data_IF_590743763516
#
_entry.id   IF_590743763516
#
_cell.length_a   1.000
_cell.length_b   1.000
_cell.length_c   1.000
_cell.angle_alpha   90.00
_cell.angle_beta   90.00
_cell.angle_gamma   90.00
#
_symmetry.space_group_name_H-M   'P 1'
#
loop_
_entity.id
_entity.type
_entity.pdbx_description
1 polymer ?
#
# COMPACT_ATOMS: atom_id res chain seq x y z
N UNK A 1 -2.50 20.51 -5.75
CA UNK A 1 -1.96 19.00 -6.17
C UNK A 1 -0.73 19.44 -6.35
N UNK A 2 0.42 20.00 -6.10
CA UNK A 2 1.66 20.06 -6.89
C UNK A 2 2.83 19.48 -5.77
N UNK A 3 2.28 19.39 -4.70
CA UNK A 3 3.44 19.87 -3.34
C UNK A 3 3.62 18.55 -2.76
N UNK A 4 3.38 17.26 -3.41
CA UNK A 4 3.15 16.14 -2.54
C UNK A 4 4.37 15.10 -3.37
N UNK A 5 4.77 14.39 -2.46
CA UNK A 5 5.99 13.89 -2.82
C UNK A 5 6.19 11.90 -2.40
N UNK A 6 6.49 10.80 -3.24
CA UNK A 6 6.65 9.72 -2.85
C UNK A 6 8.10 9.41 -2.90
N UNK A 7 8.65 9.15 -1.97
CA UNK A 7 9.74 8.32 -2.08
C UNK A 7 9.93 6.83 -0.98
N UNK A 8 10.61 5.79 -2.26
CA UNK A 8 10.64 4.39 -1.75
C UNK A 8 12.21 4.42 -0.55
N UNK A 9 12.14 4.08 0.14
CA UNK A 9 13.33 3.72 1.49
C UNK A 9 13.59 2.39 1.32
N UNK A 10 14.94 2.03 1.46
CA UNK A 10 15.05 0.44 1.04
C UNK A 10 16.66 0.91 1.79
N UNK A 11 16.71 -0.66 2.37
CA UNK A 11 17.30 -0.99 3.65
C UNK A 11 17.55 -0.60 5.45
N UNK A 12 16.24 -0.10 5.05
CA UNK A 12 15.70 -0.20 6.96
C UNK A 12 14.97 -0.81 7.27
N UNK A 13 14.90 -1.31 8.50
CA UNK A 13 13.74 -2.19 9.05
C UNK A 13 12.52 -1.03 9.24
N UNK A 14 11.04 -2.07 8.75
CA UNK A 14 9.86 -1.19 8.76
C UNK A 14 9.71 -0.41 9.81
N UNK A 15 10.04 -0.71 11.01
CA UNK A 15 9.88 -0.36 12.47
C UNK A 15 10.34 0.93 12.57
N UNK A 16 11.76 1.13 12.53
CA UNK A 16 12.84 2.16 12.18
C UNK A 16 11.94 3.49 11.62
N UNK A 17 11.30 2.87 10.04
CA UNK A 17 10.89 3.90 9.18
C UNK A 17 9.29 4.72 10.02
N UNK A 18 9.14 3.71 10.16
CA UNK A 18 7.59 4.07 11.05
C UNK A 18 7.98 4.79 12.03
N UNK A 19 8.71 4.82 13.08
CA UNK A 19 9.14 5.01 14.49
C UNK A 19 9.78 7.08 13.71
N UNK A 20 10.53 6.63 12.97
CA UNK A 20 11.00 8.00 12.40
C UNK A 20 10.11 8.99 11.72
N UNK A 21 9.11 8.59 10.89
CA UNK A 21 8.04 9.35 10.44
C UNK A 21 7.19 9.79 10.94
N UNK A 22 7.15 9.04 12.46
CA UNK A 22 5.76 9.63 13.77
C UNK A 22 6.41 10.43 14.73
N UNK A 23 7.73 10.34 14.56
CA UNK A 23 8.98 11.50 15.22
C UNK A 23 9.43 12.86 14.70
N UNK A 24 9.17 12.74 13.27
CA UNK A 24 9.56 13.82 12.57
C UNK A 24 8.82 15.21 12.69
N UNK A 25 9.03 16.45 12.79
CA UNK A 25 8.98 17.47 13.13
C UNK A 25 8.30 18.08 11.25
N UNK A 26 7.01 17.30 10.53
CA UNK A 26 6.88 17.75 8.92
C UNK A 26 5.52 16.82 8.63
N UNK A 27 4.81 16.69 8.07
CA UNK A 27 3.81 15.85 7.34
C UNK A 27 4.37 15.01 6.99
N UNK A 28 4.70 13.73 7.18
CA UNK A 28 5.53 12.64 6.50
C UNK A 28 4.93 11.51 7.05
N UNK A 29 4.61 10.45 6.11
CA UNK A 29 4.30 9.57 7.15
C UNK A 29 5.04 7.96 5.93
N UNK A 30 4.91 6.95 6.48
CA UNK A 30 5.29 6.08 6.34
C UNK A 30 3.62 5.22 5.15
N UNK A 31 4.05 5.11 4.10
CA UNK A 31 2.39 5.36 3.38
C UNK A 31 2.54 3.79 2.75
N UNK A 32 3.33 3.08 2.66
CA UNK A 32 3.23 1.41 1.94
C UNK A 32 4.78 0.95 2.76
N UNK A 33 3.84 -0.35 3.53
CA UNK A 33 5.36 -1.55 3.87
C UNK A 33 4.89 -2.32 2.52
N UNK A 34 5.91 -2.69 1.74
CA UNK A 34 5.70 -3.39 0.75
C UNK A 34 6.28 -4.80 0.68
N UNK A 35 7.26 -4.73 1.36
CA UNK A 35 7.78 -6.14 1.85
C UNK A 35 9.55 -5.68 2.56
N UNK A 36 10.06 -6.54 3.89
CA UNK A 36 10.73 -6.35 4.73
C UNK A 36 12.24 -5.21 3.89
N UNK A 37 12.16 -4.20 4.49
CA UNK A 37 13.07 -3.10 4.26
C UNK A 37 12.75 -2.32 3.12
N UNK A 38 11.68 -2.48 2.45
CA UNK A 38 11.09 -1.48 1.27
C UNK A 38 9.84 -1.09 1.71
N UNK A 39 9.84 -0.14 1.90
CA UNK A 39 8.80 1.08 2.63
C UNK A 39 8.42 2.09 1.79
N UNK A 40 7.48 2.63 1.25
CA UNK A 40 6.80 4.05 0.80
C UNK A 40 6.75 5.13 1.61
N UNK A 41 7.56 6.13 1.67
CA UNK A 41 7.35 7.45 2.77
C UNK A 41 6.37 8.13 1.88
N UNK A 42 5.46 8.95 2.18
CA UNK A 42 4.48 10.06 1.71
C UNK A 42 4.23 11.05 2.48
N UNK A 43 4.48 12.74 1.96
CA UNK A 43 4.31 13.66 2.50
C UNK A 43 4.51 14.54 1.96
N UNK A 44 4.59 15.82 2.32
CA UNK A 44 5.06 17.54 1.70
C UNK A 44 6.59 17.18 1.39
N UNK A 45 6.83 18.06 0.32
CA UNK A 45 8.20 17.90 -0.37
C UNK A 45 9.05 18.22 0.20
N UNK A 46 9.21 19.45 0.71
CA UNK A 46 10.51 19.46 2.26
C UNK A 46 10.15 18.41 2.98
N UNK A 47 9.49 18.35 3.71
CA UNK A 47 9.44 17.17 5.00
C UNK A 47 9.87 15.84 4.27
N UNK A 48 9.64 15.60 2.99
CA UNK A 48 10.50 14.32 2.52
C UNK A 48 11.41 14.22 2.35
N UNK A 49 12.02 15.27 1.53
CA UNK A 49 13.66 15.61 1.29
C UNK A 49 14.56 15.77 2.71
N UNK A 50 13.88 16.46 3.52
CA UNK A 50 14.67 16.43 5.06
C UNK A 50 14.43 15.11 5.69
N UNK A 51 13.56 14.15 5.63
CA UNK A 51 13.84 12.90 6.19
C UNK A 51 14.65 12.34 5.40
N UNK A 52 14.73 11.90 4.52
CA UNK A 52 15.40 11.24 3.79
C UNK A 52 16.87 11.41 4.51
N UNK A 53 17.72 12.28 4.60
CA UNK A 53 18.78 13.07 5.02
C UNK A 53 18.69 12.05 6.68
N UNK A 54 17.65 11.95 7.22
CA UNK A 54 18.07 11.26 8.65
C UNK A 54 17.78 9.84 8.13
N UNK A 55 16.92 9.55 7.30
CA UNK A 55 17.30 7.73 6.97
C UNK A 55 18.81 7.48 6.26
N UNK A 56 19.21 8.15 5.47
CA UNK A 56 20.31 8.00 5.22
C UNK A 56 21.33 7.98 6.21
N UNK A 57 21.05 8.68 7.29
CA UNK A 57 22.34 8.73 8.75
C UNK A 57 22.07 7.43 9.22
N UNK A 58 20.76 7.31 9.35
CA UNK A 58 20.29 5.55 9.59
C UNK A 58 20.76 4.81 9.04
N UNK A 59 21.37 4.72 7.93
CA UNK A 59 21.93 3.30 7.62
C UNK A 59 21.02 3.12 5.89
N UNK A 60 20.19 3.94 5.86
CA UNK A 60 19.00 3.67 4.19
C UNK A 60 20.07 3.35 3.22
N UNK A 61 19.97 2.26 2.33
CA UNK A 61 20.82 1.97 1.51
C UNK A 61 20.51 2.84 0.01
N UNK A 62 19.16 2.95 0.27
CA UNK A 62 18.89 3.97 -0.86
C UNK A 62 17.32 4.57 -0.58
N UNK A 63 17.06 6.16 -1.23
CA UNK A 63 15.75 6.56 -1.23
C UNK A 63 15.72 7.46 -2.62
N UNK A 64 14.46 6.29 -3.40
CA UNK A 64 14.22 6.62 -4.54
C UNK A 64 12.93 7.62 -4.53
N UNK A 65 12.93 8.32 -5.95
CA UNK A 65 11.28 9.09 -5.76
C UNK A 65 10.78 8.63 -6.65
N UNK A 66 9.53 7.94 -6.38
CA UNK A 66 8.46 7.75 -6.89
C UNK A 66 7.75 8.71 -8.24
N UNK A 67 7.75 8.45 -9.32
CA UNK A 67 6.65 9.54 -9.97
C UNK A 67 5.28 9.32 -9.76
N UNK A 68 4.86 9.96 -9.32
CA UNK A 68 3.16 9.47 -8.43
C UNK A 68 2.45 11.16 -8.57
N UNK A 69 1.03 11.43 -8.75
CA UNK A 69 0.85 12.43 -8.85
C UNK A 69 0.06 12.87 -7.88
N UNK A 70 0.14 11.63 -6.61
CA UNK A 70 -0.61 12.34 -5.38
C UNK A 70 -0.18 11.85 -3.86
N UNK A 71 -0.71 12.10 -2.88
CA UNK A 71 -0.47 11.55 -1.18
C UNK A 71 -1.70 10.89 -1.40
N UNK A 72 -1.59 9.75 -1.87
CA UNK A 72 -2.33 8.57 -1.58
C UNK A 72 -1.56 8.02 -0.99
N UNK A 73 -3.03 7.22 0.70
CA UNK A 73 -2.51 6.92 1.63
C UNK A 73 -2.12 7.42 3.05
N UNK A 74 -2.23 8.94 2.66
CA UNK A 74 -1.67 10.14 3.39
C UNK A 74 -3.23 11.07 4.11
N UNK A 75 -3.01 12.00 5.21
CA UNK A 75 -4.05 12.45 5.58
C UNK A 75 -4.42 13.67 4.64
N UNK A 76 -3.93 14.03 3.74
CA UNK A 76 -3.95 14.77 2.28
C UNK A 76 -4.89 14.65 1.45
N UNK A 77 -5.36 13.28 1.28
CA UNK A 77 -7.13 12.84 0.69
C UNK A 77 -7.70 13.09 1.30
N UNK A 78 -8.27 13.57 2.58
CA UNK A 78 -9.54 13.85 3.29
C UNK A 78 -10.53 14.30 2.29
N UNK A 79 -10.47 15.08 1.22
CA UNK A 79 -11.39 15.77 0.73
C UNK A 79 -11.94 14.55 -0.17
N UNK A 80 -10.83 13.67 -1.16
CA UNK A 80 -11.39 12.92 -1.91
C UNK A 80 -11.73 11.77 -0.81
N UNK A 81 -11.73 11.16 0.08
CA UNK A 81 -12.35 10.54 1.11
C UNK A 81 -13.63 10.67 1.35
N UNK A 82 -14.12 11.98 1.48
CA UNK A 82 -15.46 12.23 1.43
C UNK A 82 -16.26 11.71 0.76
N UNK A 83 -15.81 12.38 -1.11
CA UNK A 83 -16.60 11.68 -2.61
C UNK A 83 -16.41 10.68 -2.36
N UNK A 84 -15.69 9.96 -1.94
CA UNK A 84 -15.62 8.10 -2.33
C UNK A 84 -16.28 7.67 -1.01
N UNK A 85 -16.74 7.70 -0.02
CA UNK A 85 -17.70 7.83 0.80
C UNK A 85 -19.05 7.75 0.53
N UNK A 86 -19.08 9.09 0.35
CA UNK A 86 -20.95 8.89 -0.93
C UNK A 86 -21.14 7.64 -1.52
N UNK A 87 -19.75 7.35 -2.92
CA UNK A 87 -19.96 6.85 -3.90
C UNK A 87 -20.28 5.14 -2.95
N UNK A 88 -19.02 4.94 -1.91
CA UNK A 88 -19.47 3.43 -1.40
C UNK A 88 -20.90 3.59 -0.69
N UNK A 89 -21.13 4.04 0.26
CA UNK A 89 -22.92 4.56 1.00
C UNK A 89 -23.94 4.30 0.12
N UNK A 90 -23.90 4.44 -1.51
CA UNK A 90 -24.78 4.25 -2.29
C UNK A 90 -24.41 3.22 -2.99
N UNK A 91 -23.20 2.73 -2.95
CA UNK A 91 -23.44 1.13 -3.68
C UNK A 91 -23.77 0.50 -3.21
N UNK A 92 -24.58 -0.92 -3.54
CA UNK A 92 -24.99 -1.86 -2.90
C UNK A 92 -23.87 -3.24 -2.74
N UNK A 93 -23.62 -3.94 -1.79
CA UNK A 93 -22.46 -4.83 -1.67
C UNK A 93 -23.26 -6.19 -1.06
N UNK A 94 -22.64 -7.27 -1.68
CA UNK A 94 -23.12 -8.27 -1.66
C UNK A 94 -21.71 -9.26 -0.03
N UNK A 95 -22.41 -10.12 0.17
CA UNK A 95 -21.25 -11.07 1.04
C UNK A 95 -20.47 -11.52 -0.09
N UNK A 96 -19.00 -11.64 0.31
CA UNK A 96 -18.17 -12.19 -0.83
C UNK A 96 -18.51 -13.74 -0.12
N UNK A 97 -18.08 -14.32 -1.65
CA UNK A 97 -18.54 -16.06 -1.22
C UNK A 97 -16.86 -16.77 -1.08
N UNK A 98 -15.70 -15.75 -0.84
CA UNK A 98 -14.57 -15.82 0.11
C UNK A 98 -13.99 -14.57 0.55
N UNK A 99 -13.45 -15.28 2.37
CA UNK A 99 -12.70 -13.91 2.88
C UNK A 99 -11.90 -12.85 1.95
N UNK A 100 -12.05 -11.71 2.55
CA UNK A 100 -11.14 -10.37 1.53
C UNK A 100 -10.07 -9.83 2.81
N UNK A 101 -9.00 -9.99 1.85
CA UNK A 101 -7.55 -9.42 2.63
C UNK A 101 -7.74 -8.05 2.21
N UNK A 102 -7.83 -7.15 3.07
CA UNK A 102 -7.81 -5.39 2.35
C UNK A 102 -6.52 -4.95 3.14
N UNK A 103 -5.79 -3.72 2.27
CA UNK A 103 -4.66 -3.37 2.96
C UNK A 103 -4.78 -2.51 4.31
N UNK A 104 -5.80 -2.27 4.72
CA UNK A 104 -5.77 -0.84 5.70
C UNK A 104 -5.83 -2.04 7.40
N UNK A 105 -5.96 -2.97 7.40
CA UNK A 105 -5.70 -3.79 8.53
C UNK A 105 -4.88 -4.90 8.74
N UNK A 106 -5.20 -5.64 7.24
CA UNK A 106 -4.23 -6.83 6.92
C UNK A 106 -5.50 -8.04 7.26
N UNK A 107 -6.13 -8.09 7.76
CA UNK A 107 -7.61 -8.76 8.14
C UNK A 107 -8.19 -9.18 7.11
N UNK A 108 -8.49 -10.51 6.97
CA UNK A 108 -9.69 -11.46 6.25
C UNK A 108 -10.95 -10.83 7.49
N UNK A 109 -12.15 -10.51 6.07
CA UNK A 109 -13.07 -10.60 6.62
C UNK A 109 -14.03 -10.58 5.60
N UNK A 110 -15.43 -11.37 5.78
CA UNK A 110 -16.29 -11.39 5.04
C UNK A 110 -17.73 -10.41 5.14
N UNK A 111 -17.51 -9.74 6.63
CA UNK A 111 -18.31 -8.79 7.52
C UNK A 111 -18.32 -7.62 5.81
N UNK A 112 -19.91 -7.18 5.16
CA UNK A 112 -19.79 -6.31 4.03
C UNK A 112 -19.31 -4.91 4.82
N UNK A 113 -20.01 -4.57 6.20
CA UNK A 113 -20.07 -3.14 7.11
C UNK A 113 -18.32 -3.02 7.04
N UNK A 114 -17.79 -3.98 7.40
CA UNK A 114 -15.79 -3.90 7.47
C UNK A 114 -15.77 -3.40 6.32
N UNK A 115 -15.84 -4.27 5.40
CA UNK A 115 -15.28 -4.65 3.71
C UNK A 115 -15.62 -2.68 3.79
N UNK A 116 -17.03 -1.86 3.89
CA UNK A 116 -16.96 -0.55 3.06
C UNK A 116 -16.52 0.17 4.12
N UNK A 117 -15.86 -0.26 5.46
CA UNK A 117 -15.49 0.99 6.22
C UNK A 117 -13.97 1.07 5.45
N UNK A 118 -13.37 -0.57 5.60
CA UNK A 118 -11.79 -0.09 4.81
C UNK A 118 -11.74 0.45 3.81
N UNK A 119 -12.45 0.32 2.58
CA UNK A 119 -12.38 0.98 1.39
C UNK A 119 -12.33 2.24 1.64
N UNK A 120 -13.39 2.95 2.44
CA UNK A 120 -13.31 4.05 2.89
C UNK A 120 -11.80 4.49 3.24
N UNK A 121 -11.28 4.11 4.66
CA UNK A 121 -10.01 4.37 5.15
C UNK A 121 -9.15 4.05 4.47
N UNK A 122 -8.88 3.20 3.85
CA UNK A 122 -7.39 2.90 2.60
C UNK A 122 -6.64 4.52 1.88
N UNK A 123 -7.99 4.92 1.75
CA UNK A 123 -7.46 5.82 0.88
C UNK A 123 -6.46 7.35 2.05
N UNK A 124 -6.50 7.16 2.90
CA UNK A 124 -5.92 8.09 4.10
C UNK A 124 -5.50 6.79 4.91
N UNK A 125 -5.26 6.27 4.57
CA UNK A 125 -4.26 4.84 5.73
C UNK A 125 -3.60 4.28 4.81
N UNK A 126 -1.99 3.59 5.20
CA UNK A 126 -1.14 3.33 4.74
C UNK A 126 -1.75 1.45 4.23
N UNK A 127 -1.06 1.28 3.04
CA UNK A 127 -0.54 -0.13 2.67
C UNK A 127 0.09 -1.24 3.41
N UNK A 128 -0.39 -2.07 3.96
CA UNK A 128 -0.50 -3.17 5.25
C UNK A 128 0.10 -4.05 4.15
N UNK A 129 0.30 -4.26 3.20
CA UNK A 129 1.24 -5.15 1.91
C UNK A 129 2.09 -6.49 2.69
N UNK A 130 3.07 -6.63 3.52
CA UNK A 130 4.11 -7.21 3.88
C UNK A 130 3.21 -8.11 5.17
N UNK A 131 2.29 -7.21 6.21
CA UNK A 131 1.13 -8.10 6.91
C UNK A 131 0.15 -8.61 6.35
N UNK A 132 -0.18 -8.09 5.10
CA UNK A 132 -1.16 -8.68 4.56
C UNK A 132 -1.03 -10.43 4.18
N UNK A 133 0.19 -9.84 3.68
CA UNK A 133 1.01 -11.71 2.73
C UNK A 133 1.20 -12.36 4.14
N UNK A 134 2.12 -12.00 5.03
CA UNK A 134 2.26 -12.64 6.10
C UNK A 134 0.99 -13.41 7.25
N UNK A 135 -0.07 -12.84 7.18
CA UNK A 135 -1.19 -13.09 7.60
C UNK A 135 -1.91 -14.24 6.88
N UNK A 136 -1.68 -13.94 5.36
CA UNK A 136 -2.53 -14.90 4.68
C UNK A 136 -1.95 -16.41 4.92
N UNK A 137 -0.65 -16.14 5.04
CA UNK A 137 0.63 -17.63 5.23
C UNK A 137 0.07 -18.28 6.27
N UNK A 138 -0.04 -17.09 7.38
CA UNK A 138 -0.19 -18.27 9.01
C UNK A 138 -1.69 -18.54 8.95
N UNK A 139 -2.71 -17.69 8.04
CA UNK A 139 -4.24 -18.82 7.83
C UNK A 139 -4.08 -19.66 6.81
N UNK A 140 -2.80 -20.06 6.34
CA UNK A 140 -2.52 -21.19 5.61
C UNK A 140 -2.62 -21.24 4.35
N UNK A 141 -2.53 -20.31 3.79
CA UNK A 141 -2.37 -20.02 2.37
C UNK A 141 -1.07 -20.00 1.61
N UNK A 142 -0.94 -21.36 0.99
CA UNK A 142 0.40 -21.27 0.39
C UNK A 142 0.75 -20.75 -1.44
N UNK A 143 -0.56 -20.89 -1.89
CA UNK A 143 -0.31 -20.40 -3.03
C UNK A 143 -1.05 -19.24 -3.42
N UNK A 144 0.08 -18.23 -4.52
CA UNK A 144 -0.73 -16.80 -4.88
C UNK A 144 -0.81 -16.91 -6.33
N UNK A 145 -2.18 -16.23 -6.82
CA UNK A 145 -1.95 -15.71 -8.29
C UNK A 145 -2.30 -14.11 -8.56
N UNK A 146 -1.31 -14.03 -8.70
CA UNK A 146 -1.47 -12.11 -9.21
C UNK A 146 -1.79 -12.20 -10.57
N UNK A 147 -3.40 -11.45 -10.95
CA UNK A 147 -4.30 -11.75 -11.52
C UNK A 147 -4.24 -9.86 -11.84
N UNK A 148 -3.80 -9.78 -13.61
CA UNK A 148 -3.61 -8.10 -14.13
C UNK A 148 -2.33 -7.98 -15.17
N UNK A 149 -1.84 -6.69 -15.84
CA UNK A 149 -0.60 -6.61 -16.56
C UNK A 149 0.50 -6.76 -15.47
N UNK A 150 1.78 -7.17 -15.68
CA UNK A 150 2.70 -7.20 -14.91
C UNK A 150 2.71 -8.76 -13.80
N UNK A 151 4.40 -7.84 -13.33
CA UNK A 151 4.44 -8.92 -12.28
C UNK A 151 4.86 -8.66 -10.91
N UNK A 152 4.60 -7.73 -10.40
CA UNK A 152 4.75 -6.42 -9.38
C UNK A 152 5.02 -7.46 -8.09
N UNK A 153 3.46 -7.83 -7.72
CA UNK A 153 3.12 -8.60 -6.68
C UNK A 153 3.80 -9.67 -6.21
N UNK A 154 3.86 -10.63 -7.18
CA UNK A 154 5.07 -11.70 -7.13
C UNK A 154 6.69 -11.63 -6.33
N UNK A 155 6.56 -10.21 -7.37
CA UNK A 155 8.44 -9.83 -6.35
C UNK A 155 8.14 -9.61 -5.18
N UNK A 156 7.44 -9.01 -4.88
CA UNK A 156 6.97 -8.36 -3.36
C UNK A 156 6.84 -9.81 -2.59
N UNK A 157 5.79 -10.57 -2.78
CA UNK A 157 5.56 -12.05 -2.07
C UNK A 157 6.82 -12.60 -1.62
N UNK A 158 7.86 -13.11 -2.93
CA UNK A 158 8.89 -13.33 -3.00
C UNK A 158 9.95 -13.12 -2.21
N UNK A 159 9.96 -11.97 -1.90
CA UNK A 159 10.67 -11.21 -0.48
C UNK A 159 10.24 -11.21 0.59
N UNK A 160 8.94 -11.34 0.78
CA UNK A 160 8.20 -11.41 2.21
C UNK A 160 8.55 -13.01 2.45
N UNK A 161 8.15 -14.05 1.46
CA UNK A 161 8.31 -15.31 1.74
C UNK A 161 9.07 -15.84 0.32
N UNK A 162 10.04 -17.08 0.70
CA UNK A 162 9.89 -17.98 -0.75
C UNK A 162 9.67 -19.00 -1.23
N UNK A 163 9.18 -19.42 -0.03
CA UNK A 163 8.51 -20.74 0.16
C UNK A 163 6.74 -21.37 -0.69
N UNK A 164 6.05 -19.95 -0.68
CA UNK A 164 5.22 -19.89 -1.38
C UNK A 164 4.67 -20.12 -2.88
N UNK A 165 3.74 -20.98 -3.78
CA UNK A 165 3.67 -20.83 -4.91
C UNK A 165 3.27 -19.87 -5.47
N UNK A 166 3.82 -19.42 -6.71
CA UNK A 166 3.38 -17.77 -7.21
C UNK A 166 3.01 -18.22 -8.42
N UNK A 167 2.06 -18.08 -9.36
CA UNK A 167 1.04 -17.68 -10.42
C UNK A 167 0.91 -16.70 -11.06
N UNK A 168 0.92 -16.65 -12.39
CA UNK A 168 0.52 -14.81 -12.98
C UNK A 168 -0.80 -15.51 -14.08
N UNK A 169 -1.97 -14.62 -13.88
CA UNK A 169 -3.01 -14.82 -15.01
C UNK A 169 -2.66 -12.78 -15.20
N UNK A 170 -2.12 -13.28 -16.83
CA UNK A 170 -2.38 -11.79 -17.35
C UNK A 170 -3.54 -11.70 -18.25
N UNK A 171 -3.70 -10.41 -17.64
CA UNK A 171 -5.05 -10.04 -18.08
C UNK A 171 -4.56 -8.43 -19.45
N UNK A 172 -4.45 -8.93 -21.10
CA UNK A 172 -4.15 -7.85 -21.28
C UNK A 172 -5.43 -6.78 -21.43
N UNK A 173 -5.04 -5.35 -21.57
CA UNK A 173 -6.07 -4.34 -22.33
C UNK A 173 -7.23 -4.60 -23.30
N UNK A 174 -8.06 -5.25 -22.72
CA UNK A 174 -8.99 -5.21 -24.26
C UNK A 174 -8.80 -4.02 -25.14
N UNK A 175 -8.21 -4.95 -26.53
CA UNK A 175 -7.67 -3.76 -27.74
C UNK A 175 -9.12 -2.52 -28.12
N UNK A 176 -8.78 -1.51 -27.30
CA UNK A 176 -10.25 -0.63 -27.73
C UNK A 176 -10.19 -0.53 -29.54
N UNK A 177 -11.41 -1.65 -29.86
CA UNK A 177 -11.59 -1.16 -31.14
C UNK A 177 -11.70 0.40 -31.89
N UNK A 178 -10.99 0.84 -32.30
CA UNK A 178 -10.89 2.14 -32.92
C UNK A 178 -12.38 2.27 -33.63
N UNK A 179 -13.37 3.25 -33.72
CA UNK A 179 -14.37 3.51 -34.81
C UNK A 179 -14.31 3.29 -35.88
#
# INVERSE_FOLDING_TARGET
LGDVYKRQILGLEDKIIKETCQEFDGNVIAANFNCPGQVVISGEINAVKNICEVFNSLGARRSLILPVGGAFHSSLMNEAKNELTEAINNTSFNTPICPVYQNVDAAKTDDVETIKKNLINQLTAPVLWTQTINNMINDGLTEFVEIGPGKVLQGLIRKINREVSLSLIHISEPTRLEP
#
